data_IF_996448859894
#
_entry.id   IF_996448859894
#
_cell.length_a   1.000
_cell.length_b   1.000
_cell.length_c   1.000
_cell.angle_alpha   90.00
_cell.angle_beta   90.00
_cell.angle_gamma   90.00
#
_symmetry.space_group_name_H-M   'P 1'
#
loop_
_entity.id
_entity.type
_entity.pdbx_description
1 polymer ?
#
# COMPACT_ATOMS: atom_id res chain seq x y z
N UNK A 1 -3.06 34.88 23.04
CA UNK A 1 -3.97 34.29 21.76
C UNK A 1 -3.67 34.03 20.15
N UNK A 2 -2.98 34.57 19.52
CA UNK A 2 -1.81 34.53 18.51
C UNK A 2 -1.54 33.47 18.04
N UNK A 3 -0.57 32.46 19.57
CA UNK A 3 -0.43 31.12 19.42
C UNK A 3 -0.63 30.45 19.38
N UNK A 4 -1.96 30.29 20.51
CA UNK A 4 -3.14 29.08 20.20
C UNK A 4 -3.37 28.87 18.99
N UNK A 5 -4.05 29.90 18.09
CA UNK A 5 -4.33 29.57 16.87
C UNK A 5 -3.46 29.31 15.72
N UNK A 6 -1.98 29.45 15.75
CA UNK A 6 -1.06 28.99 15.30
C UNK A 6 -0.24 27.10 15.70
N UNK A 7 -0.76 26.96 16.67
CA UNK A 7 -0.80 25.63 17.70
C UNK A 7 -1.79 25.07 16.74
N UNK A 8 -2.98 25.64 16.68
CA UNK A 8 -4.07 25.30 16.02
C UNK A 8 -4.61 24.60 14.96
N UNK A 9 -3.50 25.73 14.31
CA UNK A 9 -3.02 25.49 12.51
C UNK A 9 -2.24 24.17 12.30
N UNK A 10 -1.01 24.27 13.03
CA UNK A 10 -0.46 23.08 12.82
C UNK A 10 -0.54 21.73 12.91
N UNK A 11 -1.52 21.79 14.06
CA UNK A 11 -2.83 20.33 14.37
C UNK A 11 -3.06 19.62 12.98
N UNK A 12 -3.97 20.77 12.50
CA UNK A 12 -5.24 20.04 11.42
C UNK A 12 -4.10 19.69 9.76
N UNK A 13 -2.50 20.39 9.98
CA UNK A 13 -2.14 19.75 8.85
C UNK A 13 -1.36 18.08 9.53
N UNK A 14 -1.25 17.60 10.31
CA UNK A 14 -0.65 16.81 10.84
C UNK A 14 -1.79 15.39 10.29
N UNK A 15 -3.29 16.27 10.58
CA UNK A 15 -4.17 14.63 10.53
C UNK A 15 -4.62 14.49 8.85
N UNK A 16 -3.74 15.17 7.67
CA UNK A 16 -3.82 14.68 6.65
C UNK A 16 -3.53 13.71 6.55
N UNK A 17 -4.93 12.60 6.64
CA UNK A 17 -4.92 11.21 6.49
C UNK A 17 -4.13 10.71 5.03
N UNK A 18 -2.90 10.07 4.98
CA UNK A 18 -1.82 9.63 4.25
C UNK A 18 -2.76 8.57 3.69
N UNK A 19 -3.77 8.88 2.31
CA UNK A 19 -4.44 8.18 1.65
C UNK A 19 -3.52 6.63 0.82
N UNK A 20 -4.30 6.12 0.88
CA UNK A 20 -3.17 4.70 0.12
C UNK A 20 -4.18 4.75 -1.08
N UNK A 21 -3.38 5.00 -2.30
CA UNK A 21 -4.29 4.73 -3.54
C UNK A 21 -3.86 3.40 -3.80
N UNK A 22 -5.27 2.45 -4.20
CA UNK A 22 -5.20 0.87 -4.50
C UNK A 22 -5.18 0.58 -6.08
N UNK A 23 -4.32 -0.73 -6.88
CA UNK A 23 -4.33 -0.77 -7.76
C UNK A 23 -4.64 -1.95 -8.14
N UNK A 24 -5.63 -2.23 -8.95
CA UNK A 24 -5.99 -3.41 -9.43
C UNK A 24 -5.98 -3.74 -10.66
N UNK A 25 -5.06 -2.84 -11.11
CA UNK A 25 -5.09 -3.74 -12.58
C UNK A 25 -3.94 -4.84 -13.00
N UNK A 26 -3.24 -5.62 -12.35
CA UNK A 26 -2.48 -5.92 -12.19
C UNK A 26 -3.30 -7.56 -11.01
N UNK A 27 -3.34 -8.61 -11.77
CA UNK A 27 -3.89 -9.66 -11.41
C UNK A 27 -3.48 -11.36 -11.69
N UNK A 28 -2.10 -11.48 -12.37
CA UNK A 28 -1.42 -12.47 -12.34
C UNK A 28 -0.18 -12.87 -12.25
N UNK A 29 0.38 -13.78 -11.57
CA UNK A 29 1.51 -14.19 -10.52
C UNK A 29 2.58 -15.18 -11.35
N UNK A 30 3.95 -14.47 -11.41
CA UNK A 30 4.73 -15.36 -11.98
C UNK A 30 5.09 -16.55 -11.52
N UNK A 31 5.01 -16.26 -10.04
CA UNK A 31 5.19 -17.92 -9.42
C UNK A 31 4.15 -17.72 -8.06
N UNK A 32 2.75 -18.85 -7.69
CA UNK A 32 2.56 -18.96 -6.47
C UNK A 32 3.11 -19.66 -5.31
N UNK A 33 3.83 -18.40 -4.81
CA UNK A 33 4.83 -18.75 -3.70
C UNK A 33 4.31 -17.42 -2.98
N UNK A 34 4.65 -18.04 -1.37
CA UNK A 34 4.37 -16.85 -0.71
C UNK A 34 5.59 -15.75 -0.58
N UNK A 35 5.60 -14.43 -0.69
CA UNK A 35 6.39 -13.97 -0.12
C UNK A 35 6.75 -13.68 1.51
N UNK A 36 8.25 -13.50 1.76
CA UNK A 36 8.80 -13.07 2.74
C UNK A 36 8.61 -11.14 3.34
N UNK A 37 8.56 -10.62 4.53
CA UNK A 37 8.68 -9.62 4.96
C UNK A 37 9.97 -8.63 3.92
N UNK A 38 9.11 -7.47 3.22
CA UNK A 38 10.15 -6.33 3.06
C UNK A 38 10.89 -7.40 1.75
N UNK A 39 10.40 -8.67 1.01
CA UNK A 39 10.73 -8.74 -0.37
C UNK A 39 9.50 -8.11 -1.40
N UNK A 40 10.35 -8.17 -2.35
CA UNK A 40 9.53 -7.42 -4.02
C UNK A 40 8.40 -8.44 -4.11
N UNK A 41 7.26 -8.07 -3.76
CA UNK A 41 6.05 -8.53 -4.55
C UNK A 41 5.68 -8.10 -6.27
N UNK A 42 5.82 -7.19 -6.36
CA UNK A 42 5.79 -6.98 -7.99
C UNK A 42 6.91 -5.55 -8.36
N UNK A 43 7.70 -5.91 -9.60
CA UNK A 43 8.30 -5.15 -10.39
C UNK A 43 8.05 -3.76 -10.82
N UNK A 44 8.67 -2.48 -10.14
CA UNK A 44 8.60 -1.70 -12.00
C UNK A 44 8.05 -1.75 -13.43
N UNK A 45 7.06 -1.22 -13.60
CA UNK A 45 7.14 -1.40 -14.52
C UNK A 45 6.04 -2.98 -15.23
N UNK A 46 6.61 -4.09 -14.75
CA UNK A 46 5.63 -5.31 -14.56
C UNK A 46 4.39 -5.39 -14.18
N UNK A 47 3.53 -5.85 -15.34
CA UNK A 47 1.83 -6.26 -15.54
C UNK A 47 1.88 -7.76 -14.35
N UNK A 48 2.82 -8.13 -14.06
CA UNK A 48 2.73 -9.72 -13.14
C UNK A 48 3.25 -9.54 -11.61
N UNK A 49 2.36 -10.23 -10.77
CA UNK A 49 3.08 -9.92 -9.39
C UNK A 49 5.11 -10.77 -9.45
N UNK A 50 5.66 -10.99 -8.59
CA UNK A 50 6.70 -12.38 -8.54
C UNK A 50 6.23 -13.22 -7.33
N UNK A 51 5.18 -13.02 -6.19
CA UNK A 51 4.86 -13.87 -5.47
C UNK A 51 3.58 -12.92 -4.79
N UNK A 52 2.75 -13.72 -4.13
CA UNK A 52 2.00 -13.56 -3.22
C UNK A 52 2.19 -12.98 -1.92
N UNK A 53 2.21 -11.75 -1.17
CA UNK A 53 2.70 -11.45 0.46
C UNK A 53 1.51 -11.94 1.13
N UNK A 54 1.95 -12.57 2.12
CA UNK A 54 1.00 -12.95 3.36
C UNK A 54 -0.56 -12.49 3.72
N UNK A 55 -1.44 -12.93 4.00
CA UNK A 55 -2.33 -11.97 4.64
C UNK A 55 -2.71 -10.95 5.16
N UNK A 56 -1.34 -11.10 6.20
CA UNK A 56 -1.43 -10.02 7.38
C UNK A 56 -0.48 -8.71 6.44
N UNK A 57 -0.04 -8.67 5.23
CA UNK A 57 0.57 -7.95 4.81
C UNK A 57 0.41 -7.10 3.33
N UNK A 58 0.67 -6.12 2.73
CA UNK A 58 0.01 -5.44 1.57
C UNK A 58 1.55 -5.15 0.72
N UNK A 59 1.57 -5.40 -0.94
CA UNK A 59 2.15 -5.45 -1.31
C UNK A 59 2.24 -3.93 -1.71
N UNK A 60 3.40 -3.01 -0.89
CA UNK A 60 3.58 -1.74 -1.22
C UNK A 60 4.72 -1.07 -1.78
N UNK A 61 4.19 0.14 -2.72
CA UNK A 61 5.47 0.76 -3.43
C UNK A 61 4.91 2.37 -2.65
N UNK A 62 6.35 3.01 -3.03
CA UNK A 62 6.13 4.79 -3.10
C UNK A 62 5.47 5.57 -3.99
N UNK A 63 4.79 4.54 -5.13
CA UNK A 63 4.71 5.19 -6.05
C UNK A 63 4.43 4.05 -7.12
N UNK A 64 3.91 4.42 -8.54
CA UNK A 64 3.40 3.67 -9.43
C UNK A 64 5.03 3.27 -10.16
N UNK A 65 5.99 3.89 -9.84
CA UNK A 65 7.28 3.38 -10.89
C UNK A 65 8.53 3.08 -10.03
N UNK A 66 7.86 2.09 -8.67
CA UNK A 66 8.71 1.66 -8.08
C UNK A 66 8.66 0.54 -7.82
N UNK A 67 9.65 -0.44 -7.60
CA UNK A 67 9.05 -1.76 -6.87
C UNK A 67 8.38 -1.87 -5.27
N UNK A 68 7.71 -2.55 -5.20
CA UNK A 68 6.78 -3.10 -4.24
C UNK A 68 6.93 -4.24 -3.28
N UNK A 69 7.39 -3.60 -2.07
CA UNK A 69 7.75 -4.99 -1.11
C UNK A 69 6.54 -5.36 -0.55
N UNK A 70 6.47 -6.29 0.11
CA UNK A 70 5.77 -6.67 1.41
C UNK A 70 5.34 -6.07 2.47
N UNK A 71 4.71 -5.58 2.97
CA UNK A 71 5.19 -4.22 4.39
C UNK A 71 3.93 -4.34 5.55
N UNK A 72 4.06 -4.33 6.28
CA UNK A 72 2.34 -4.32 7.09
C UNK A 72 1.88 -2.68 6.74
N UNK A 73 2.59 -1.98 6.26
CA UNK A 73 2.03 -0.16 6.44
C UNK A 73 1.05 -0.31 5.20
N UNK A 74 -0.02 0.36 5.72
CA UNK A 74 -1.48 -0.17 3.81
C UNK A 74 -1.31 1.58 3.66
N UNK A 75 -0.01 2.05 3.48
CA UNK A 75 -0.18 3.52 3.02
C UNK A 75 0.69 4.11 1.90
N UNK A 76 0.53 4.72 1.15
CA UNK A 76 1.10 4.94 -0.10
C UNK A 76 0.33 4.42 -1.54
N UNK A 77 1.28 4.05 -2.27
CA UNK A 77 0.81 3.02 -3.04
C UNK A 77 0.38 1.50 -3.11
N UNK A 78 -0.90 0.64 -3.15
CA UNK A 78 -1.16 -0.59 -2.57
C UNK A 78 -1.55 -1.21 -4.00
N UNK A 79 -0.33 -2.23 -4.12
CA UNK A 79 -1.14 -3.27 -5.38
C UNK A 79 -1.53 -4.24 -5.12
N UNK A 80 -3.46 -4.08 -5.01
CA UNK A 80 -4.44 -5.47 -4.79
C UNK A 80 -3.75 -6.37 -5.45
N UNK A 81 -3.70 -7.77 -4.79
CA UNK A 81 -3.46 -9.02 -5.19
C UNK A 81 -4.77 -10.02 -4.75
N UNK A 82 -6.24 -8.97 -5.00
CA UNK A 82 -7.57 -9.67 -4.79
C UNK A 82 -7.60 -10.54 -3.61
N UNK A 83 -7.13 -10.21 -2.92
CA UNK A 83 -7.23 -11.09 -1.36
C UNK A 83 -8.75 -10.70 -0.70
N UNK A 84 -8.73 -11.35 0.45
CA UNK A 84 -10.67 -11.31 0.74
C UNK A 84 -10.40 -9.88 2.15
N UNK A 85 -8.85 -10.08 2.86
CA UNK A 85 -8.60 -8.76 3.35
C UNK A 85 -8.42 -7.34 2.69
N UNK A 86 -7.75 -7.69 1.61
CA UNK A 86 -8.24 -6.20 0.80
C UNK A 86 -9.66 -5.72 0.29
N UNK A 87 -10.30 -6.88 0.33
CA UNK A 87 -11.66 -6.56 -0.22
C UNK A 87 -12.44 -5.98 1.05
N UNK A 88 -12.70 -6.34 2.33
CA UNK A 88 -13.19 -6.27 3.34
C UNK A 88 -12.93 -4.78 3.40
N UNK A 89 -11.84 -3.93 2.99
CA UNK A 89 -11.20 -2.84 3.47
C UNK A 89 -11.92 -2.02 2.04
N UNK A 90 -12.45 -2.17 1.00
CA UNK A 90 -12.91 -1.39 0.34
C UNK A 90 -14.36 -1.32 -0.15
N UNK A 91 -14.58 -1.70 1.34
CA UNK A 91 -16.23 -1.79 1.61
C UNK A 91 -16.42 -0.51 2.46
N UNK A 92 -15.41 0.38 3.44
CA UNK A 92 -15.55 0.68 4.65
C UNK A 92 -15.51 2.51 4.47
#
# INVERSE_FOLDING_TARGET
MKTYLALLLLCTVFLTTSQSFVDKTVKTFQAERTCGYNEVCKEEFHKIFKCKCPAYLYCRSQGRYYNAVCSITDTGYIWSQERAYELTRSKK
#
